data_IF_438364400756
#
_entry.id   IF_438364400756
#
_cell.length_a   1.000
_cell.length_b   1.000
_cell.length_c   1.000
_cell.angle_alpha   90.00
_cell.angle_beta   90.00
_cell.angle_gamma   90.00
#
_symmetry.space_group_name_H-M   'P 1'
#
loop_
_entity.id
_entity.type
_entity.pdbx_description
1 polymer ?
#
# COMPACT_ATOMS: atom_id res chain seq x y z
N UNK A 1 -1.26 9.10 -12.53
CA UNK A 1 -1.89 8.93 -11.15
C UNK A 1 -1.29 7.47 -10.43
N UNK A 2 -0.09 7.54 -9.60
CA UNK A 2 0.79 6.81 -9.36
C UNK A 2 0.57 4.76 -8.17
N UNK A 3 -0.20 4.41 -9.04
CA UNK A 3 -0.38 3.15 -8.71
C UNK A 3 0.33 1.89 -8.69
N UNK A 4 1.04 1.48 -7.46
CA UNK A 4 1.83 0.12 -7.19
C UNK A 4 0.97 -1.50 -7.34
N UNK A 5 0.97 -2.05 -8.45
CA UNK A 5 0.51 -3.39 -8.63
C UNK A 5 1.24 -4.71 -7.55
N UNK A 6 0.21 -5.12 -6.97
CA UNK A 6 0.45 -5.94 -6.21
C UNK A 6 -0.19 -7.56 -6.33
N UNK A 7 0.53 -8.17 -6.34
CA UNK A 7 -0.29 -9.84 -7.16
C UNK A 7 -0.81 -10.31 -5.34
N UNK A 8 -1.40 -11.44 -5.89
CA UNK A 8 -2.13 -12.26 -4.01
C UNK A 8 -0.44 -12.84 -3.67
N UNK A 9 -0.44 -13.18 -2.52
CA UNK A 9 0.66 -14.05 -1.81
C UNK A 9 0.03 -14.45 -1.04
N UNK A 10 0.64 -15.89 -0.20
CA UNK A 10 -0.15 -16.12 1.04
C UNK A 10 0.50 -15.33 2.46
N UNK A 11 1.01 -14.66 2.50
CA UNK A 11 1.34 -13.42 3.65
C UNK A 11 0.46 -12.47 3.52
N UNK A 12 -0.42 -11.60 2.21
CA UNK A 12 -1.23 -10.64 2.13
C UNK A 12 -2.56 -10.33 1.97
N UNK A 13 -3.38 -11.55 2.01
CA UNK A 13 -4.33 -12.67 1.73
C UNK A 13 -5.50 -11.87 1.03
N UNK A 14 -4.87 -11.31 -0.24
CA UNK A 14 -5.25 -10.56 -1.44
C UNK A 14 -5.81 -12.05 -2.14
N UNK A 15 -7.34 -11.47 -2.39
CA UNK A 15 -8.35 -12.48 -3.22
C UNK A 15 -7.63 -12.61 -4.95
N UNK A 16 -6.72 -11.06 -5.06
CA UNK A 16 -7.05 -10.82 -6.46
C UNK A 16 -5.75 -9.96 -6.73
N UNK A 17 -5.32 -9.61 -8.03
CA UNK A 17 -4.10 -8.86 -8.14
C UNK A 17 -5.37 -7.09 -8.02
N UNK A 18 -4.25 -6.51 -6.61
CA UNK A 18 -4.42 -5.12 -6.51
C UNK A 18 -3.64 -4.45 -6.87
N UNK A 19 -4.09 -2.94 -6.87
CA UNK A 19 -3.42 -1.59 -6.52
C UNK A 19 -3.53 -0.92 -5.37
N UNK A 20 -2.34 -0.60 -5.17
CA UNK A 20 -1.81 0.56 -3.87
C UNK A 20 -1.97 2.23 -4.71
N UNK A 21 -2.98 2.55 -4.20
CA UNK A 21 -3.34 4.45 -4.62
C UNK A 21 -2.23 5.06 -3.72
N UNK A 22 -1.22 5.74 -4.18
CA UNK A 22 -0.39 6.46 -3.59
C UNK A 22 -1.08 8.00 -3.66
N UNK A 23 -1.71 7.87 -4.74
CA UNK A 23 -2.54 9.26 -5.08
C UNK A 23 -3.58 9.77 -4.11
N UNK A 24 -3.48 8.50 -2.97
CA UNK A 24 -5.11 8.57 -2.41
C UNK A 24 -4.95 8.55 -0.69
N UNK A 25 -3.57 8.70 -0.18
CA UNK A 25 -3.27 8.64 1.35
C UNK A 25 -4.72 9.37 1.97
N UNK A 26 -5.31 9.21 3.09
CA UNK A 26 -5.90 9.63 4.12
C UNK A 26 -5.72 9.01 5.34
N UNK A 27 -6.03 9.44 6.48
CA UNK A 27 -6.11 9.08 7.90
C UNK A 27 -7.26 8.70 8.35
N UNK A 28 -7.40 7.46 8.89
CA UNK A 28 -8.77 7.25 9.37
C UNK A 28 -8.54 6.67 11.19
N UNK A 29 -9.88 7.19 11.71
CA UNK A 29 -9.64 6.78 13.17
C UNK A 29 -9.42 4.71 13.20
N UNK A 30 -8.84 4.51 14.32
CA UNK A 30 -8.22 3.22 14.65
C UNK A 30 -9.39 2.39 14.62
N UNK A 31 -10.63 3.24 15.47
CA UNK A 31 -11.55 2.33 15.25
C UNK A 31 -12.41 1.99 14.10
N UNK A 32 -12.34 2.99 13.22
CA UNK A 32 -12.61 2.46 11.70
C UNK A 32 -12.06 1.19 10.85
N UNK A 33 -10.77 0.69 11.31
CA UNK A 33 -9.99 -0.64 11.55
C UNK A 33 -10.85 -1.64 12.03
N UNK A 34 -11.54 -2.27 10.59
CA UNK A 34 -11.58 -4.04 10.74
C UNK A 34 -10.66 -4.87 10.81
N UNK A 35 -10.81 -6.50 10.80
CA UNK A 35 -10.24 -7.22 10.36
C UNK A 35 -8.58 -7.47 9.54
N UNK A 36 -8.07 -7.84 10.55
CA UNK A 36 -6.21 -7.70 9.49
C UNK A 36 -6.38 -8.31 8.21
N UNK A 37 -6.65 -8.01 6.90
CA UNK A 37 -6.26 -8.82 5.74
C UNK A 37 -4.55 -9.89 6.04
N UNK A 38 -3.78 -9.21 6.31
CA UNK A 38 -2.86 -9.57 5.84
C UNK A 38 -1.69 -8.66 6.15
N UNK A 39 -0.72 -9.03 5.16
CA UNK A 39 0.74 -8.48 5.59
C UNK A 39 1.39 -8.14 3.74
N UNK A 40 2.22 -7.22 3.62
CA UNK A 40 2.71 -7.06 2.52
C UNK A 40 4.02 -7.33 2.38
N UNK A 41 4.38 -7.86 1.24
CA UNK A 41 5.89 -8.51 1.30
C UNK A 41 6.61 -6.85 1.07
N UNK A 42 8.26 -7.59 2.12
CA UNK A 42 9.12 -6.27 1.93
C UNK A 42 9.41 -5.15 0.99
N UNK A 43 9.36 -5.80 -0.53
CA UNK A 43 9.96 -5.49 -1.44
C UNK A 43 8.69 -4.48 -2.20
N UNK A 44 7.08 -5.25 -1.85
CA UNK A 44 5.83 -3.97 -2.08
C UNK A 44 5.85 -3.16 -1.09
N UNK A 45 6.42 -3.06 0.38
CA UNK A 45 7.07 -2.14 1.21
C UNK A 45 8.00 -1.17 0.86
N UNK A 46 8.80 -1.81 0.57
CA UNK A 46 9.66 -0.67 0.00
C UNK A 46 9.12 0.08 -1.33
N UNK A 47 8.88 -0.49 -2.17
CA UNK A 47 8.54 0.58 -3.59
C UNK A 47 7.14 1.32 -3.32
N UNK A 48 6.15 1.25 -1.92
CA UNK A 48 5.39 1.45 -1.91
C UNK A 48 6.18 3.26 -0.71
N UNK A 49 7.15 2.83 0.00
CA UNK A 49 7.97 4.22 0.90
C UNK A 49 8.62 4.87 -0.06
N UNK A 50 9.21 4.52 -1.37
CA UNK A 50 9.71 5.55 -2.60
C UNK A 50 8.80 6.22 -3.08
N UNK A 51 7.74 5.32 -3.45
CA UNK A 51 6.35 6.34 -4.11
C UNK A 51 5.98 7.45 -3.55
N UNK A 52 5.56 7.03 -2.14
CA UNK A 52 5.31 8.48 -1.31
C UNK A 52 6.15 9.13 -1.27
N UNK A 53 7.20 9.20 -1.05
CA UNK A 53 8.28 10.11 -0.88
C UNK A 53 8.40 11.04 -2.28
N UNK A 54 8.42 10.02 -3.31
CA UNK A 54 7.71 11.25 -4.78
C UNK A 54 6.75 12.32 -4.56
N UNK A 55 5.90 11.15 -4.31
CA UNK A 55 4.39 11.83 -4.40
C UNK A 55 4.22 12.79 -3.63
N UNK A 56 4.83 13.18 -2.07
CA UNK A 56 4.68 14.10 -1.17
C UNK A 56 5.96 14.93 -1.37
N UNK A 57 7.21 14.99 -2.61
CA UNK A 57 7.67 16.06 -2.79
C UNK A 57 9.06 15.63 -1.95
N UNK A 58 8.99 15.31 -1.12
CA UNK A 58 10.19 14.93 -0.03
C UNK A 58 11.45 14.04 -1.11
N UNK A 59 11.54 13.17 -2.14
CA UNK A 59 12.35 12.64 -2.42
C UNK A 59 13.21 14.04 -3.06
N UNK A 60 14.57 13.86 -3.03
CA UNK A 60 15.35 14.76 -3.07
C UNK A 60 16.41 13.96 -4.26
#
# INVERSE_FOLDING_TARGET
>A
MLRIKVAPSPENGLRAASRLMVDKVTTVPKSRLGQRIGRLADDDLLRLNRSLLVFLGLAR
#
